data_IF_060568224293
#
_entry.id   IF_060568224293
#
_cell.length_a   1.000
_cell.length_b   1.000
_cell.length_c   1.000
_cell.angle_alpha   90.00
_cell.angle_beta   90.00
_cell.angle_gamma   90.00
#
_symmetry.space_group_name_H-M   'P 1'
#
loop_
_entity.id
_entity.type
_entity.pdbx_description
1 polymer ?
#
# COMPACT_ATOMS: atom_id res chain seq x y z
N UNK A 1 13.60 5.94 -6.64
CA UNK A 1 12.41 5.63 -6.98
C UNK A 1 11.62 6.68 -7.19
N UNK A 2 10.95 6.13 -8.66
CA UNK A 2 9.90 7.44 -9.00
C UNK A 2 8.66 7.36 -8.33
N UNK A 3 8.48 6.50 -8.21
CA UNK A 3 6.52 6.44 -7.86
C UNK A 3 6.73 7.06 -6.38
N UNK A 4 6.02 7.88 -5.82
CA UNK A 4 5.91 8.32 -4.46
C UNK A 4 6.01 10.15 -4.25
N UNK A 5 5.15 10.59 -3.61
CA UNK A 5 5.78 12.43 -3.50
C UNK A 5 6.56 12.82 -2.70
N UNK A 6 7.76 13.47 -3.41
CA UNK A 6 9.16 13.24 -2.45
C UNK A 6 9.39 15.18 -2.29
N UNK A 7 8.03 15.86 -2.79
CA UNK A 7 8.25 17.46 -2.50
C UNK A 7 9.20 17.79 -3.51
N UNK A 8 9.69 18.78 -3.47
CA UNK A 8 10.13 19.15 -5.02
C UNK A 8 11.85 18.90 -5.08
N UNK A 9 11.88 17.44 -4.79
CA UNK A 9 13.25 17.09 -5.23
C UNK A 9 13.51 16.17 -6.26
N UNK A 10 14.59 16.28 -6.95
CA UNK A 10 14.96 15.44 -8.36
C UNK A 10 14.67 13.71 -7.97
N UNK A 11 14.50 13.15 -8.73
CA UNK A 11 14.62 11.33 -8.36
C UNK A 11 16.56 11.43 -8.64
N UNK A 12 16.86 10.84 -7.52
CA UNK A 12 18.50 10.24 -8.07
C UNK A 12 18.19 9.06 -8.74
N UNK A 13 19.76 9.00 -9.77
CA UNK A 13 20.22 8.12 -10.77
C UNK A 13 18.74 7.80 -11.54
N UNK A 14 17.54 8.92 -12.09
CA UNK A 14 16.81 8.48 -13.15
C UNK A 14 17.18 9.15 -14.04
N UNK A 15 17.26 7.77 -14.90
CA UNK A 15 17.76 8.26 -16.95
C UNK A 15 16.29 8.14 -17.35
N UNK A 16 15.73 9.31 -17.88
CA UNK A 16 14.46 9.54 -18.29
C UNK A 16 15.09 9.05 -19.81
N UNK A 17 16.38 8.70 -20.51
CA UNK A 17 16.11 8.45 -21.63
C UNK A 17 15.64 6.43 -21.89
N UNK A 18 15.46 6.06 -20.86
CA UNK A 18 15.07 4.70 -20.93
C UNK A 18 13.51 4.74 -21.10
N UNK A 19 12.95 6.06 -20.66
CA UNK A 19 11.53 6.39 -21.04
C UNK A 19 11.59 6.37 -22.40
N UNK A 20 12.23 7.38 -23.04
CA UNK A 20 12.03 8.11 -24.52
C UNK A 20 12.35 6.54 -25.00
N UNK A 21 13.42 5.44 -25.19
CA UNK A 21 14.09 4.97 -26.06
C UNK A 21 12.77 3.53 -26.14
N UNK A 22 12.03 3.59 -25.31
CA UNK A 22 10.92 2.57 -24.45
C UNK A 22 9.70 2.82 -24.88
N UNK A 23 9.45 3.95 -25.24
CA UNK A 23 8.16 4.70 -25.38
C UNK A 23 7.42 4.06 -24.02
N UNK A 24 7.75 4.61 -23.14
CA UNK A 24 7.38 4.37 -21.90
C UNK A 24 6.13 5.67 -21.56
N UNK A 25 5.01 4.82 -20.98
CA UNK A 25 3.88 5.96 -20.25
C UNK A 25 4.30 6.36 -19.11
N UNK A 26 4.56 7.26 -18.78
CA UNK A 26 4.39 7.57 -17.03
C UNK A 26 2.87 8.01 -16.69
N UNK A 27 2.49 7.20 -15.40
CA UNK A 27 1.28 8.09 -15.07
C UNK A 27 1.00 7.97 -14.08
N UNK A 28 0.82 9.12 -13.66
CA UNK A 28 0.46 9.55 -12.12
C UNK A 28 -0.65 9.01 -11.21
N UNK A 29 -0.47 8.87 -9.67
CA UNK A 29 -1.23 8.35 -9.51
C UNK A 29 -1.43 9.03 -8.19
N UNK A 30 -2.50 9.85 -7.37
CA UNK A 30 -2.39 10.42 -6.31
C UNK A 30 -3.92 10.40 -5.69
N UNK A 31 -3.62 9.60 -4.71
CA UNK A 31 -4.82 9.11 -3.69
C UNK A 31 -5.73 8.19 -4.18
N UNK A 32 -7.31 8.04 -3.78
CA UNK A 32 -8.21 7.68 -4.69
C UNK A 32 -9.51 8.52 -3.89
N UNK A 33 -10.52 8.46 -4.92
CA UNK A 33 -11.77 9.54 -5.00
C UNK A 33 -12.55 8.62 -4.42
N UNK A 34 -13.90 8.88 -4.42
CA UNK A 34 -15.08 8.63 -3.75
C UNK A 34 -16.03 7.10 -4.73
N UNK A 35 -15.74 7.91 -6.43
CA UNK A 35 -16.13 6.38 -6.94
C UNK A 35 -15.25 5.09 -7.23
N UNK A 36 -13.99 5.52 -6.87
CA UNK A 36 -12.72 4.30 -6.79
C UNK A 36 -13.12 3.58 -5.13
N UNK A 37 -13.27 4.21 -4.10
CA UNK A 37 -13.88 3.21 -3.29
C UNK A 37 -15.22 2.54 -3.47
N UNK A 38 -16.23 3.31 -4.26
CA UNK A 38 -17.22 2.32 -4.20
C UNK A 38 -17.21 0.91 -4.71
N UNK A 39 -16.28 1.26 -6.21
CA UNK A 39 -15.66 0.41 -7.04
C UNK A 39 -14.97 -1.01 -6.12
N UNK A 40 -14.19 -0.29 -5.19
CA UNK A 40 -13.38 -0.95 -4.36
C UNK A 40 -14.60 -2.34 -3.45
N UNK A 41 -15.57 -1.20 -3.00
CA UNK A 41 -16.17 -1.85 -2.02
C UNK A 41 -17.38 -3.71 -2.45
N UNK A 42 -17.55 -3.11 -4.12
CA UNK A 42 -18.10 -3.89 -4.95
C UNK A 42 -17.48 -4.90 -5.09
N UNK A 43 -16.04 -4.94 -5.32
CA UNK A 43 -14.81 -5.75 -5.61
C UNK A 43 -15.06 -7.11 -4.48
N UNK A 44 -15.26 -6.27 -3.37
CA UNK A 44 -15.13 -6.84 -2.20
C UNK A 44 -16.28 -7.72 -1.99
N UNK A 45 -17.13 -7.26 -2.07
CA UNK A 45 -18.73 -8.21 -2.18
C UNK A 45 -18.94 -8.81 -3.35
N UNK A 46 -18.18 -8.65 -3.87
CA UNK A 46 -18.31 -9.82 -5.12
C UNK A 46 -18.07 -11.22 -4.81
N UNK A 47 -16.75 -11.26 -3.51
CA UNK A 47 -16.04 -12.28 -3.40
C UNK A 47 -15.19 -13.02 -4.30
N UNK A 48 -14.90 -12.69 -5.61
CA UNK A 48 -14.22 -13.16 -6.70
C UNK A 48 -12.80 -13.28 -6.74
N UNK A 49 -12.30 -12.67 -5.32
CA UNK A 49 -10.70 -13.04 -4.99
C UNK A 49 -10.79 -12.86 -3.56
N UNK A 50 -10.05 -13.82 -3.07
CA UNK A 50 -10.15 -14.05 -1.49
C UNK A 50 -9.09 -12.88 -1.09
N UNK A 51 -10.04 -11.89 -0.60
CA UNK A 51 -9.51 -10.40 -0.37
C UNK A 51 -8.98 -10.71 1.28
N UNK A 52 -10.22 -10.89 2.09
CA UNK A 52 -9.87 -11.67 3.38
C UNK A 52 -8.57 -12.11 3.73
N UNK A 53 -8.10 -12.58 2.79
CA UNK A 53 -6.60 -13.16 3.15
C UNK A 53 -5.41 -12.09 3.33
N UNK A 54 -5.96 -10.56 2.82
CA UNK A 54 -4.92 -9.79 2.98
C UNK A 54 -5.00 -9.19 4.51
N UNK A 55 -6.08 -8.88 5.22
CA UNK A 55 -5.97 -8.60 7.13
C UNK A 55 -5.21 -9.73 7.41
N UNK A 56 -4.27 -9.74 7.89
CA UNK A 56 -3.61 -10.80 8.97
C UNK A 56 -3.60 -10.85 10.18
N UNK A 57 -4.13 -9.17 10.78
CA UNK A 57 -4.28 -9.13 12.29
C UNK A 57 -4.70 -8.04 12.41
N UNK A 58 -6.16 -8.02 14.01
CA UNK A 58 -6.51 -7.29 14.36
C UNK A 58 -5.98 -7.38 16.07
N UNK A 59 -5.56 -6.16 16.44
CA UNK A 59 -5.29 -6.00 17.48
C UNK A 59 -5.87 -4.94 18.27
N UNK A 60 -5.97 -4.80 19.94
CA UNK A 60 -6.37 -3.94 20.62
C UNK A 60 -5.87 -2.49 20.38
N UNK A 61 -6.28 -1.67 20.75
CA UNK A 61 -5.84 -0.22 20.34
C UNK A 61 -4.34 0.01 21.68
N UNK A 62 -4.59 -1.02 22.81
CA UNK A 62 -3.57 -0.83 23.60
C UNK A 62 -2.03 -1.48 22.86
N UNK A 63 -2.33 -2.33 22.08
CA UNK A 63 -1.37 -2.73 21.51
C UNK A 63 -0.33 -2.70 20.05
N UNK A 64 -0.82 -0.27 20.34
CA UNK A 64 -0.21 -0.36 19.14
C UNK A 64 1.40 -0.57 18.51
N UNK A 65 2.07 -0.53 19.75
CA UNK A 65 3.37 -0.50 19.68
C UNK A 65 3.93 -1.34 19.24
N UNK A 66 3.30 -2.95 19.46
CA UNK A 66 3.43 -4.08 19.04
C UNK A 66 2.74 -4.32 17.81
N UNK A 67 1.84 -3.84 16.90
CA UNK A 67 1.42 -3.58 15.75
C UNK A 67 1.94 -2.71 15.23
N UNK A 68 2.99 -1.53 15.48
CA UNK A 68 3.73 -1.63 14.36
C UNK A 68 5.25 -2.23 14.24
N UNK A 69 5.65 -2.62 15.31
CA UNK A 69 6.52 -3.68 15.36
C UNK A 69 6.87 -4.63 14.16
N UNK A 70 5.31 -5.36 14.55
CA UNK A 70 4.62 -6.76 13.50
C UNK A 70 4.83 -6.00 12.16
N UNK A 71 4.22 -5.03 11.82
CA UNK A 71 4.42 -4.73 10.64
C UNK A 71 5.42 -4.14 10.11
N UNK A 72 6.63 -4.08 11.27
CA UNK A 72 8.11 -3.60 10.52
C UNK A 72 8.73 -4.63 10.70
N UNK A 73 8.21 -5.79 10.60
CA UNK A 73 8.98 -7.40 10.86
C UNK A 73 9.87 -7.20 11.86
N UNK A 74 9.59 -6.41 12.67
CA UNK A 74 10.39 -6.96 14.12
C UNK A 74 10.05 -8.35 15.41
N UNK A 75 8.92 -8.63 14.74
CA UNK A 75 8.62 -9.77 15.84
C UNK A 75 9.00 -11.31 14.93
N UNK A 76 10.07 -11.77 15.51
CA UNK A 76 10.48 -13.13 15.09
C UNK A 76 9.13 -13.97 15.15
N UNK A 77 8.89 -14.52 13.84
CA UNK A 77 7.91 -15.95 13.72
C UNK A 77 6.31 -15.12 13.27
N UNK A 78 6.01 -13.96 13.24
CA UNK A 78 5.02 -13.42 12.96
C UNK A 78 5.15 -12.21 11.43
N UNK A 79 4.60 -12.53 10.75
CA UNK A 79 4.75 -11.78 9.46
C UNK A 79 3.06 -10.81 9.13
N UNK A 80 3.05 -9.40 9.08
CA UNK A 80 2.24 -8.62 9.11
C UNK A 80 2.14 -8.40 7.51
N UNK A 81 0.82 -8.59 6.85
CA UNK A 81 0.57 -7.55 5.94
C UNK A 81 0.06 -6.65 5.75
N UNK A 82 -1.89 -7.00 6.69
CA UNK A 82 -2.60 -5.58 7.18
C UNK A 82 -2.64 -6.09 8.41
N UNK A 83 -2.67 -5.01 9.42
CA UNK A 83 -3.25 -4.97 10.77
C UNK A 83 -4.33 -3.58 11.12
N UNK A 84 -5.18 -4.10 11.56
CA UNK A 84 -6.24 -2.86 12.22
C UNK A 84 -6.32 -2.97 13.74
N UNK A 85 -6.13 -1.64 14.36
CA UNK A 85 -6.28 -1.69 15.64
C UNK A 85 -8.17 -1.66 15.90
N UNK A 86 -8.63 -1.57 16.93
CA UNK A 86 -9.97 -1.83 17.11
C UNK A 86 -9.89 -1.45 18.78
N UNK A 87 -10.55 -0.34 19.02
CA UNK A 87 -11.13 0.61 20.10
C UNK A 87 -11.46 -0.72 21.60
#
# INVERSE_FOLDING_TARGET
MLAGTKGPKPVPDFLSDQVVFKELTIIGALGVDYPNYERAVRLIESRKYPLERLHTHTLPLTDAERAIRLLARQEPGEDAIHIALVP
#
